data_IF_705750579563
#
_entry.id   IF_705750579563
#
_cell.length_a   1.000
_cell.length_b   1.000
_cell.length_c   1.000
_cell.angle_alpha   90.00
_cell.angle_beta   90.00
_cell.angle_gamma   90.00
#
_symmetry.space_group_name_H-M   'P 1'
#
loop_
_entity.id
_entity.type
_entity.pdbx_description
1 polymer ?
#
# COMPACT_ATOMS: atom_id res chain seq x y z
N UNK A 1 -29.90 -11.28 -41.85
CA UNK A 1 -29.37 -9.84 -41.77
C UNK A 1 -30.58 -9.25 -40.85
N UNK A 2 -29.62 -9.33 -39.77
CA UNK A 2 -30.32 -8.19 -38.65
C UNK A 2 -29.25 -7.28 -37.45
N UNK A 3 -29.02 -6.50 -37.69
CA UNK A 3 -27.33 -5.61 -37.22
C UNK A 3 -27.93 -5.90 -36.09
N UNK A 4 -27.04 -6.27 -35.04
CA UNK A 4 -26.99 -5.86 -33.75
C UNK A 4 -26.22 -4.46 -33.17
N UNK A 5 -27.05 -3.14 -32.87
CA UNK A 5 -26.66 -2.59 -32.81
C UNK A 5 -26.22 -2.33 -31.42
N UNK A 6 -24.39 -2.49 -31.16
CA UNK A 6 -23.79 -2.28 -29.57
C UNK A 6 -23.75 -1.23 -29.41
N UNK A 7 -24.27 0.06 -29.19
CA UNK A 7 -24.20 1.12 -28.46
C UNK A 7 -25.15 1.48 -27.13
N UNK A 8 -24.39 0.62 -25.87
CA UNK A 8 -24.90 1.21 -25.09
C UNK A 8 -24.14 2.60 -24.52
N UNK A 9 -24.86 4.14 -24.06
CA UNK A 9 -24.40 4.69 -23.89
C UNK A 9 -24.04 5.23 -22.83
N UNK A 10 -24.33 4.75 -21.64
CA UNK A 10 -23.53 4.40 -20.64
C UNK A 10 -21.83 3.53 -20.24
N UNK A 11 -21.21 4.87 -20.30
CA UNK A 11 -20.71 5.63 -19.73
C UNK A 11 -19.57 6.55 -19.95
N UNK A 12 -19.77 7.83 -21.03
CA UNK A 12 -19.11 8.84 -21.00
C UNK A 12 -18.98 9.73 -19.55
N UNK A 13 -18.62 9.19 -18.53
CA UNK A 13 -18.39 10.38 -17.20
C UNK A 13 -18.11 11.66 -18.20
N UNK A 14 -19.29 12.68 -18.05
CA UNK A 14 -18.34 14.07 -17.98
C UNK A 14 -17.04 14.25 -17.30
N UNK A 15 -16.11 14.49 -17.53
CA UNK A 15 -14.80 15.12 -16.52
C UNK A 15 -15.63 15.52 -15.19
N UNK A 16 -15.06 15.37 -14.44
CA UNK A 16 -15.93 15.56 -13.01
C UNK A 16 -15.52 17.39 -12.82
N UNK A 17 -15.90 18.14 -11.79
CA UNK A 17 -14.85 19.04 -11.66
C UNK A 17 -13.55 18.80 -10.83
N UNK A 18 -12.42 19.17 -10.89
CA UNK A 18 -10.94 19.26 -10.92
C UNK A 18 -11.26 18.87 -9.31
N UNK A 19 -11.91 19.56 -8.39
CA UNK A 19 -11.89 19.70 -7.33
C UNK A 19 -12.09 18.69 -6.55
N UNK A 20 -13.39 18.07 -7.42
CA UNK A 20 -13.52 16.79 -6.86
C UNK A 20 -12.92 15.60 -6.99
N UNK A 21 -12.85 15.62 -8.13
CA UNK A 21 -11.45 14.63 -8.43
C UNK A 21 -9.99 14.59 -7.07
N UNK A 22 -9.69 15.89 -7.19
CA UNK A 22 -8.49 16.12 -6.36
C UNK A 22 -9.03 15.26 -5.03
N UNK A 23 -10.36 15.97 -4.44
CA UNK A 23 -10.70 15.63 -3.19
C UNK A 23 -11.10 14.11 -3.15
N UNK A 24 -11.82 13.29 -4.47
CA UNK A 24 -12.04 11.72 -4.09
C UNK A 24 -10.79 10.84 -4.06
N UNK A 25 -9.36 11.86 -5.13
CA UNK A 25 -8.15 11.26 -4.88
C UNK A 25 -7.55 11.01 -3.13
N UNK A 26 -7.66 12.36 -2.63
CA UNK A 26 -7.18 12.26 -1.38
C UNK A 26 -8.22 11.70 -0.24
N UNK A 27 -9.47 11.27 -0.50
CA UNK A 27 -10.32 10.31 0.04
C UNK A 27 -9.73 9.03 -0.01
N UNK A 28 -9.97 8.95 -0.84
CA UNK A 28 -8.68 7.03 -1.65
C UNK A 28 -7.72 7.13 -0.73
N UNK A 29 -6.53 8.12 -0.41
CA UNK A 29 -5.58 7.66 -0.10
C UNK A 29 -5.97 7.51 1.64
N UNK A 30 -6.61 8.43 2.09
CA UNK A 30 -6.87 8.10 3.35
C UNK A 30 -7.41 7.13 3.64
N UNK A 31 -8.22 6.45 2.52
CA UNK A 31 -9.05 4.86 2.76
C UNK A 31 -8.20 3.79 3.04
N UNK A 32 -6.93 3.94 2.94
CA UNK A 32 -6.21 2.36 2.89
C UNK A 32 -6.70 1.62 4.04
N UNK A 33 -6.47 2.19 5.47
CA UNK A 33 -6.81 1.52 6.61
C UNK A 33 -7.77 0.93 6.86
N UNK A 34 -9.05 0.92 5.50
CA UNK A 34 -10.65 0.29 6.45
C UNK A 34 -10.79 0.07 5.00
N UNK A 35 -9.91 -0.40 3.55
CA UNK A 35 -10.59 -1.02 2.74
C UNK A 35 -9.61 -2.36 2.29
N UNK A 36 -9.22 -2.85 3.24
CA UNK A 36 -8.64 -4.53 3.29
C UNK A 36 -7.82 -4.23 4.83
N UNK A 37 -7.97 -5.74 5.06
CA UNK A 37 -7.37 -6.30 5.88
C UNK A 37 -5.58 -7.31 5.79
N UNK A 38 -6.12 -8.11 4.51
CA UNK A 38 -4.86 -8.68 4.20
C UNK A 38 -4.80 -8.49 2.60
N UNK A 39 -3.44 -8.78 2.00
CA UNK A 39 -3.16 -8.29 1.07
C UNK A 39 -1.70 -9.73 0.44
N UNK A 40 -2.26 -9.69 -0.62
CA UNK A 40 -0.82 -10.50 -1.46
C UNK A 40 -0.43 -9.86 -2.34
N UNK A 41 0.99 -9.60 -2.76
CA UNK A 41 1.18 -8.82 -3.50
C UNK A 41 2.80 -8.89 -4.55
N UNK A 42 3.50 -8.93 -5.16
CA UNK A 42 4.66 -8.51 -5.99
C UNK A 42 5.18 -7.10 -5.42
N UNK A 43 5.97 -6.96 -4.89
CA UNK A 43 6.85 -5.36 -4.53
C UNK A 43 8.62 -5.27 -5.37
N UNK A 44 8.36 -4.19 -5.90
CA UNK A 44 9.77 -3.68 -6.81
C UNK A 44 10.25 -2.23 -6.40
N UNK A 45 11.44 -1.93 -5.73
CA UNK A 45 11.77 -0.95 -4.97
C UNK A 45 12.13 -0.02 -6.64
N UNK A 46 11.54 -0.05 -7.66
CA UNK A 46 12.21 0.28 -8.83
C UNK A 46 11.03 1.16 -8.98
N UNK A 47 11.30 2.30 -9.92
CA UNK A 47 10.05 3.39 -10.16
C UNK A 47 9.40 2.63 -11.22
N UNK A 48 8.06 2.90 -11.70
CA UNK A 48 7.27 2.28 -13.01
C UNK A 48 7.58 2.61 -13.88
N UNK A 49 7.57 1.91 -14.83
CA UNK A 49 8.31 2.07 -16.60
C UNK A 49 7.22 2.74 -17.47
N UNK A 50 8.31 3.45 -18.19
CA UNK A 50 7.45 4.78 -19.06
C UNK A 50 6.19 3.96 -19.84
N UNK A 51 6.45 2.65 -20.12
CA UNK A 51 5.21 2.32 -21.13
C UNK A 51 4.31 1.09 -20.21
N UNK A 52 2.63 0.89 -20.08
CA UNK A 52 2.26 0.29 -19.87
C UNK A 52 2.00 -0.50 -20.75
N UNK A 53 1.86 -0.59 -21.98
CA UNK A 53 1.99 -1.50 -22.88
C UNK A 53 3.31 -2.06 -23.24
N UNK A 54 4.20 -1.96 -22.80
CA UNK A 54 5.54 -2.74 -23.00
C UNK A 54 5.47 -3.90 -21.89
N UNK A 55 5.86 -5.34 -22.70
CA UNK A 55 6.22 -6.39 -22.37
C UNK A 55 6.13 -6.46 -20.80
N UNK A 56 5.21 -7.66 -19.99
CA UNK A 56 5.73 -7.58 -19.01
C UNK A 56 7.34 -7.43 -18.38
N UNK A 57 7.64 -7.24 -17.57
CA UNK A 57 8.99 -6.89 -17.43
C UNK A 57 9.70 -8.80 -16.78
N UNK A 58 10.43 -9.11 -17.44
CA UNK A 58 11.22 -10.22 -17.41
C UNK A 58 11.33 -10.64 -15.63
N UNK A 59 11.10 -11.67 -14.57
CA UNK A 59 10.66 -11.81 -13.64
C UNK A 59 12.26 -11.19 -12.72
N UNK A 60 12.45 -10.00 -12.59
CA UNK A 60 13.33 -9.39 -11.92
C UNK A 60 13.82 -10.35 -10.68
N UNK A 61 15.03 -10.59 -10.88
CA UNK A 61 15.25 -11.04 -9.30
C UNK A 61 15.08 -10.04 -8.11
N UNK A 62 14.88 -9.41 -8.04
CA UNK A 62 15.16 -8.17 -7.01
C UNK A 62 13.47 -8.36 -6.64
N UNK A 63 12.55 -9.09 -7.10
CA UNK A 63 11.05 -8.76 -6.76
C UNK A 63 10.80 -9.91 -5.77
N UNK A 64 9.94 -9.32 -4.87
CA UNK A 64 9.55 -10.01 -4.17
C UNK A 64 8.16 -10.02 -3.73
N UNK A 65 7.75 -11.36 -3.02
CA UNK A 65 6.25 -11.39 -3.26
C UNK A 65 5.82 -11.20 -1.50
N UNK A 66 4.83 -10.66 -1.08
CA UNK A 66 4.78 -10.10 0.07
C UNK A 66 3.48 -10.83 0.67
N UNK A 67 2.79 -11.56 2.09
CA UNK A 67 1.83 -11.29 2.06
C UNK A 67 1.38 -10.74 3.93
N UNK A 68 0.79 -9.64 3.52
CA UNK A 68 0.45 -9.16 4.61
C UNK A 68 -1.10 -8.66 5.19
N UNK A 69 -1.03 -9.03 6.68
CA UNK A 69 -2.25 -9.03 7.71
C UNK A 69 -1.94 -7.89 8.08
N UNK A 70 -3.32 -7.42 8.36
CA UNK A 70 -3.09 -6.55 10.08
C UNK A 70 -3.70 -7.13 10.88
N UNK A 71 -3.70 -6.74 11.87
CA UNK A 71 -2.47 -5.93 12.39
C UNK A 71 -0.70 -5.95 12.42
N UNK A 72 0.13 -6.23 11.65
CA UNK A 72 1.26 -6.19 11.55
C UNK A 72 2.29 -7.71 11.45
N UNK A 73 1.39 -8.62 10.68
CA UNK A 73 1.58 -9.93 10.36
C UNK A 73 2.30 -9.49 8.61
N UNK A 74 3.40 -9.65 8.43
CA UNK A 74 4.23 -9.54 7.14
C UNK A 74 5.11 -10.85 7.08
N UNK A 75 5.14 -11.07 5.45
CA UNK A 75 5.78 -12.50 5.29
C UNK A 75 6.45 -11.92 3.93
N UNK A 76 8.22 -12.17 3.54
CA UNK A 76 8.11 -11.54 2.43
C UNK A 76 9.38 -12.57 2.00
N UNK A 77 9.23 -12.76 0.82
CA UNK A 77 9.89 -13.70 -0.09
C UNK A 77 10.88 -13.53 -1.24
N UNK A 78 11.81 -14.21 -2.02
CA UNK A 78 12.01 -14.13 -3.43
C UNK A 78 11.22 -14.31 -4.16
N UNK A 79 11.09 -14.19 -5.66
CA UNK A 79 10.73 -14.88 -6.65
C UNK A 79 10.68 -16.47 -6.39
N UNK A 80 11.78 -16.94 -6.01
CA UNK A 80 12.26 -18.10 -5.72
C UNK A 80 11.72 -19.22 -4.48
N UNK A 81 11.04 -18.26 -3.65
CA UNK A 81 10.85 -18.62 -2.42
C UNK A 81 11.52 -18.71 -1.26
N UNK A 82 12.78 -18.35 -1.74
CA UNK A 82 13.71 -17.93 0.08
C UNK A 82 12.87 -16.64 0.58
N UNK A 83 12.63 -16.74 1.98
CA UNK A 83 12.47 -16.16 2.70
C UNK A 83 13.03 -15.39 3.68
N UNK A 84 12.71 -13.81 2.82
CA UNK A 84 13.50 -12.69 3.06
C UNK A 84 13.27 -12.06 4.65
N UNK A 85 11.82 -11.91 4.76
CA UNK A 85 11.20 -11.47 6.54
C UNK A 85 10.22 -12.32 6.53
N UNK A 86 10.11 -12.12 7.61
CA UNK A 86 8.91 -12.75 8.39
C UNK A 86 8.51 -12.17 9.81
N UNK A 87 7.75 -11.38 10.47
CA UNK A 87 7.05 -10.92 11.70
C UNK A 87 6.70 -12.44 12.21
N UNK A 88 7.65 -12.92 13.51
CA UNK A 88 7.77 -13.79 13.97
C UNK A 88 7.45 -13.30 15.40
N UNK A 89 6.32 -13.87 15.96
CA UNK A 89 5.55 -13.01 17.19
C UNK A 89 4.05 -12.30 17.03
N UNK A 90 3.10 -13.07 16.34
CA UNK A 90 1.78 -12.78 15.89
C UNK A 90 1.27 -13.29 17.26
N UNK A 91 1.52 -14.65 17.75
CA UNK A 91 0.94 -15.13 18.87
C UNK A 91 1.73 -14.96 20.12
N UNK A 92 3.18 -14.22 19.92
CA UNK A 92 3.36 -14.20 21.40
C UNK A 92 2.38 -13.57 22.65
N UNK A 93 1.96 -14.12 23.08
CA UNK A 93 1.03 -13.01 24.79
C UNK A 93 1.24 -11.28 24.29
N UNK A 94 0.26 -10.84 24.84
CA UNK A 94 0.09 -9.65 24.81
C UNK A 94 0.52 -8.97 26.12
N UNK A 95 1.34 -10.01 26.62
CA UNK A 95 1.78 -9.65 27.98
C UNK A 95 3.08 -8.53 28.20
N UNK A 96 3.84 -8.46 27.14
CA UNK A 96 4.99 -7.30 27.34
C UNK A 96 4.15 -6.10 26.90
N UNK A 97 3.00 -5.76 26.50
CA UNK A 97 2.34 -5.12 26.50
C UNK A 97 2.38 -3.76 28.20
N UNK A 98 2.34 -4.46 29.31
CA UNK A 98 2.84 -3.63 30.59
C UNK A 98 4.04 -3.02 31.17
N UNK A 99 5.36 -3.18 30.06
CA UNK A 99 6.32 -2.54 30.44
C UNK A 99 7.31 -1.43 29.46
N UNK A 100 6.17 -0.50 29.73
CA UNK A 100 6.49 0.92 28.67
C UNK A 100 5.88 1.89 28.32
N UNK A 101 5.08 2.36 29.26
CA UNK A 101 3.98 3.39 29.64
C UNK A 101 4.66 5.09 28.76
N UNK A 102 4.68 4.73 27.06
CA UNK A 102 4.24 5.73 26.52
C UNK A 102 2.77 5.93 25.92
N UNK A 103 2.25 7.09 25.73
CA UNK A 103 0.90 7.38 25.81
C UNK A 103 0.13 6.76 24.48
N UNK A 104 0.79 5.95 23.77
CA UNK A 104 0.49 5.19 22.16
C UNK A 104 -0.44 3.62 22.90
N UNK A 105 -0.05 3.32 23.65
CA UNK A 105 -1.00 1.52 24.05
C UNK A 105 -1.99 1.54 24.27
N UNK A 106 -3.14 3.23 23.91
CA UNK A 106 -4.63 3.21 23.98
C UNK A 106 -4.87 3.09 22.64
N UNK A 107 -4.23 3.32 21.26
CA UNK A 107 -4.77 3.35 20.52
C UNK A 107 -5.20 2.65 19.90
N UNK A 108 -6.49 2.14 19.41
CA UNK A 108 -7.27 1.24 18.47
C UNK A 108 -6.15 1.13 17.01
N UNK A 109 -6.47 -0.18 16.99
CA UNK A 109 -6.29 -0.06 15.46
C UNK A 109 -7.05 -0.01 14.43
N UNK A 110 -7.11 1.17 13.52
CA UNK A 110 -7.81 2.21 12.98
C UNK A 110 -8.96 0.91 12.15
N UNK A 111 -8.87 -0.40 11.58
CA UNK A 111 -9.95 -0.96 12.08
C UNK A 111 -11.80 -1.52 12.94
N UNK A 112 -11.08 -0.89 13.84
CA UNK A 112 -11.73 -0.81 15.63
C UNK A 112 -12.61 0.37 15.54
N UNK A 113 -12.02 1.54 14.62
CA UNK A 113 -12.49 2.59 15.02
C UNK A 113 -13.07 3.34 13.59
N UNK A 114 -14.37 3.78 13.86
CA UNK A 114 -14.93 4.52 12.53
C UNK A 114 -14.46 5.53 12.35
N UNK A 115 -14.01 5.99 10.67
CA UNK A 115 -13.85 7.19 10.18
C UNK A 115 -14.92 8.21 10.15
N UNK A 116 -14.67 9.50 9.59
CA UNK A 116 -15.60 10.07 8.70
C UNK A 116 -15.54 9.97 7.26
N UNK A 117 -16.78 9.02 6.58
CA UNK A 117 -16.56 9.12 5.25
C UNK A 117 -17.63 10.21 4.17
N UNK A 118 -17.00 10.67 3.07
CA UNK A 118 -17.58 10.93 2.33
C UNK A 118 -19.09 9.98 1.53
N UNK A 119 -19.54 10.61 0.78
CA UNK A 119 -21.10 10.11 -0.18
C UNK A 119 -20.56 9.00 -1.31
N UNK A 120 -19.46 8.85 -1.58
CA UNK A 120 -18.78 7.99 -2.04
C UNK A 120 -18.27 6.81 -1.28
N UNK A 121 -18.07 6.74 -0.01
CA UNK A 121 -18.00 6.08 0.92
C UNK A 121 -16.39 5.61 1.30
N UNK A 122 -15.14 6.65 0.83
CA UNK A 122 -13.85 7.38 0.94
C UNK A 122 -14.33 7.80 2.30
N UNK A 123 -13.44 7.49 3.12
CA UNK A 123 -12.57 8.00 3.80
C UNK A 123 -12.14 9.48 3.78
N UNK A 124 -13.02 10.79 4.28
CA UNK A 124 -12.80 12.05 4.68
C UNK A 124 -11.99 12.70 5.54
N UNK A 125 -11.98 12.10 6.76
CA UNK A 125 -11.19 12.51 7.73
C UNK A 125 -10.92 10.78 8.80
N UNK A 126 -9.90 10.70 8.82
CA UNK A 126 -9.11 10.20 9.84
C UNK A 126 -9.27 10.27 11.48
N UNK A 127 -9.92 9.05 12.19
CA UNK A 127 -9.78 9.51 13.53
C UNK A 127 -8.65 9.29 14.17
N UNK A 128 -8.13 9.51 15.43
CA UNK A 128 -7.11 8.76 16.18
C UNK A 128 -6.85 7.27 16.35
N UNK A 129 -5.97 6.96 15.77
CA UNK A 129 -5.73 5.69 15.72
C UNK A 129 -4.50 4.60 15.58
N UNK A 130 -4.01 3.80 15.81
CA UNK A 130 -2.65 2.81 15.89
C UNK A 130 -2.56 2.79 14.41
N UNK A 131 -1.75 4.02 13.33
CA UNK A 131 -1.23 3.69 12.13
C UNK A 131 0.03 3.30 11.87
N UNK A 132 0.24 2.83 11.24
CA UNK A 132 1.00 2.21 11.13
C UNK A 132 1.69 0.93 9.69
N UNK A 133 2.32 0.51 8.97
CA UNK A 133 2.16 -0.25 8.13
C UNK A 133 3.19 -1.43 8.47
N UNK A 134 3.54 -2.61 8.51
CA UNK A 134 4.75 -2.88 9.00
C UNK A 134 5.80 -2.65 7.29
N UNK A 135 7.03 -2.57 7.83
CA UNK A 135 7.99 -1.98 7.25
C UNK A 135 8.69 -3.16 6.95
N UNK A 136 9.68 -3.32 5.72
CA UNK A 136 10.40 -4.15 5.44
C UNK A 136 12.01 -3.37 4.96
N UNK A 137 12.93 -3.50 5.24
CA UNK A 137 13.95 -2.82 5.10
C UNK A 137 13.61 -0.91 5.03
N UNK A 138 13.33 -0.30 3.87
CA UNK A 138 13.02 0.95 4.38
C UNK A 138 11.20 1.56 4.59
N UNK A 139 10.81 2.81 5.23
CA UNK A 139 9.88 3.10 5.12
C UNK A 139 8.89 2.93 3.81
N UNK A 140 9.25 3.21 2.53
CA UNK A 140 8.69 3.82 1.62
C UNK A 140 7.58 2.06 1.29
N UNK A 141 7.92 0.71 1.70
CA UNK A 141 7.04 0.14 1.19
C UNK A 141 5.81 0.29 2.62
N UNK A 142 5.78 0.50 3.93
CA UNK A 142 5.01 0.97 4.59
C UNK A 142 3.54 2.46 4.00
N UNK A 143 4.92 3.22 3.75
CA UNK A 143 3.97 4.48 2.83
C UNK A 143 3.05 4.19 1.46
N UNK A 144 3.75 3.32 0.78
CA UNK A 144 2.89 2.88 -0.49
C UNK A 144 1.65 1.85 0.41
N UNK A 145 1.48 1.07 1.53
CA UNK A 145 0.62 0.81 1.88
C UNK A 145 -0.67 1.63 2.48
N UNK A 146 0.39 2.89 3.22
CA UNK A 146 -1.07 3.79 3.85
C UNK A 146 -0.11 5.01 3.40
N UNK A 147 -0.76 5.57 1.90
CA UNK A 147 -0.15 6.87 1.55
C UNK A 147 -0.99 8.13 1.89
N UNK A 148 -1.21 7.98 3.07
CA UNK A 148 -1.98 9.25 3.62
C UNK A 148 -0.99 10.27 3.51
N UNK A 149 0.33 10.47 3.16
CA UNK A 149 1.61 11.54 3.69
C UNK A 149 0.48 12.18 1.71
N UNK A 150 0.19 11.69 1.26
CA UNK A 150 -0.45 12.76 0.04
C UNK A 150 -1.66 13.34 0.17
N UNK A 151 -2.23 12.58 1.42
CA UNK A 151 -3.54 13.55 1.82
C UNK A 151 -3.63 14.04 2.88
N UNK A 152 -3.01 13.67 3.69
CA UNK A 152 -3.21 14.13 5.71
C UNK A 152 -4.47 13.61 6.22
N UNK A 153 -4.02 13.73 7.22
CA UNK A 153 -5.36 13.28 7.87
C UNK A 153 -6.93 13.37 7.91
N UNK A 154 -7.08 15.01 6.80
CA UNK A 154 -8.29 15.31 7.58
C UNK A 154 -8.27 16.16 5.94
N UNK A 155 -9.54 17.19 5.69
CA UNK A 155 -9.47 18.27 4.28
C UNK A 155 -9.07 18.91 5.31
N UNK A 156 -8.05 20.00 4.55
CA UNK A 156 -7.73 21.50 4.98
C UNK A 156 -8.44 22.53 3.92
N UNK A 157 -8.59 23.69 4.35
CA UNK A 157 -9.08 24.92 3.78
C UNK A 157 -8.16 25.23 2.75
N UNK A 158 -8.45 24.99 1.42
CA UNK A 158 -8.01 25.57 0.32
C UNK A 158 -7.37 27.47 -0.09
N UNK A 159 -8.02 28.02 0.73
CA UNK A 159 -7.45 29.64 0.25
C UNK A 159 -6.14 29.70 1.25
N UNK A 160 -5.69 28.77 2.29
CA UNK A 160 -4.33 29.18 2.72
C UNK A 160 -3.12 28.22 1.77
N UNK A 161 -2.71 28.91 1.21
CA UNK A 161 -1.34 28.26 0.53
C UNK A 161 -0.69 27.04 1.13
N UNK A 162 0.09 26.06 0.66
CA UNK A 162 0.70 24.87 1.31
C UNK A 162 0.27 24.00 2.24
N UNK A 163 -1.52 24.02 3.12
CA UNK A 163 -2.11 23.66 3.34
C UNK A 163 -1.98 21.98 3.42
N UNK A 164 -2.72 21.55 1.89
CA UNK A 164 -2.34 20.50 1.62
C UNK A 164 -1.02 20.32 1.53
N UNK A 165 -0.50 18.65 1.37
CA UNK A 165 0.85 18.05 1.96
C UNK A 165 1.43 18.14 0.42
N UNK A 166 0.02 17.87 -0.84
CA UNK A 166 1.15 18.02 -2.09
C UNK A 166 0.20 18.70 -2.97
N UNK A 167 1.13 19.37 -3.86
CA UNK A 167 0.03 19.78 -5.35
C UNK A 167 -0.44 18.67 -6.58
N UNK A 168 -1.78 18.53 -6.89
CA UNK A 168 -1.92 17.58 -7.51
C UNK A 168 -2.29 18.15 -9.17
N UNK A 169 -1.59 17.63 -9.90
CA UNK A 169 -2.36 18.01 -11.35
C UNK A 169 -3.43 17.01 -11.69
N UNK A 170 -3.82 17.12 -12.89
CA UNK A 170 -5.02 16.22 -13.27
C UNK A 170 -5.02 14.76 -13.01
N UNK A 171 -6.52 14.37 -12.22
CA UNK A 171 -6.43 12.96 -11.95
C UNK A 171 -6.78 12.29 -13.11
N UNK A 172 -6.28 10.65 -13.58
CA UNK A 172 -6.84 10.21 -14.52
C UNK A 172 -7.42 8.65 -13.95
N UNK A 173 -8.29 8.05 -14.47
CA UNK A 173 -8.65 6.63 -13.96
C UNK A 173 -7.58 6.42 -15.02
N UNK A 174 -6.96 4.91 -14.64
CA UNK A 174 -6.02 4.13 -15.42
C UNK A 174 -6.33 2.66 -14.90
N UNK A 175 -5.66 1.43 -15.42
CA UNK A 175 -5.64 0.31 -15.04
C UNK A 175 -4.24 -0.12 -14.65
N UNK A 176 -4.11 -0.53 -13.52
CA UNK A 176 -2.54 -1.67 -13.45
C UNK A 176 -2.76 -2.51 -13.01
N UNK A 177 -2.37 -3.48 -13.58
CA UNK A 177 -2.01 -5.04 -13.99
C UNK A 177 -3.73 -5.32 -13.68
N UNK A 178 -4.73 -4.60 -14.69
CA UNK A 178 -5.74 -5.24 -14.84
C UNK A 178 -6.53 -4.56 -13.94
N UNK A 179 -6.43 -3.89 -12.52
CA UNK A 179 -6.91 -3.36 -11.86
C UNK A 179 -7.13 -1.72 -11.92
N UNK A 180 -8.52 -1.07 -11.61
CA UNK A 180 -8.69 0.32 -11.32
C UNK A 180 -8.07 0.61 -10.49
N UNK A 181 -6.91 2.09 -11.02
CA UNK A 181 -6.24 2.85 -10.24
C UNK A 181 -6.37 4.30 -11.22
N UNK A 182 -6.38 4.96 -9.46
CA UNK A 182 -6.26 6.75 -9.97
C UNK A 182 -5.00 7.22 -10.14
N UNK A 183 -4.50 7.73 -11.32
CA UNK A 183 -3.19 8.23 -11.41
C UNK A 183 -3.08 9.88 -11.39
N UNK A 184 -2.17 10.58 -10.64
CA UNK A 184 -1.78 11.78 -10.72
C UNK A 184 -0.54 12.12 -11.17
N UNK A 185 0.30 13.20 -11.22
CA UNK A 185 1.04 13.95 -10.77
C UNK A 185 1.12 14.93 -9.68
N UNK A 186 2.03 14.78 -8.98
CA UNK A 186 1.62 15.41 -7.76
C UNK A 186 3.20 16.02 -6.96
N UNK A 187 2.99 16.96 -6.69
CA UNK A 187 4.55 18.01 -5.96
C UNK A 187 4.57 17.88 -5.16
N UNK A 188 4.90 17.52 -3.91
CA UNK A 188 5.35 17.77 -2.51
C UNK A 188 5.82 19.32 -2.56
N UNK A 189 5.48 20.15 -1.24
CA UNK A 189 5.24 21.81 -0.76
C UNK A 189 6.02 21.58 0.52
N UNK A 190 6.29 22.43 0.57
CA UNK A 190 6.86 22.63 2.14
C UNK A 190 6.20 22.52 3.31
N UNK A 191 4.88 21.77 3.14
CA UNK A 191 4.01 21.12 3.96
C UNK A 191 3.79 19.59 4.27
N UNK A 192 4.52 19.44 2.97
CA UNK A 192 4.54 17.59 2.90
C UNK A 192 5.40 17.31 4.28
N UNK A 193 4.79 16.06 4.70
CA UNK A 193 5.49 15.23 6.04
C UNK A 193 5.23 13.84 5.67
N UNK A 194 6.58 13.33 5.22
CA UNK A 194 6.61 11.79 5.11
C UNK A 194 6.50 10.98 6.53
N UNK A 195 5.54 9.95 6.62
CA UNK A 195 5.56 9.21 7.83
C UNK A 195 7.15 8.65 8.16
N UNK A 196 8.26 8.21 7.27
CA UNK A 196 9.36 8.08 7.23
C UNK A 196 10.40 9.12 6.30
N UNK A 197 10.91 10.07 6.87
CA UNK A 197 11.86 10.94 5.91
C UNK A 197 12.86 10.48 5.49
N UNK A 198 13.68 9.19 5.82
CA UNK A 198 14.21 8.37 5.17
C UNK A 198 13.91 7.61 3.77
N UNK A 199 12.34 7.68 3.95
CA UNK A 199 12.12 6.33 3.07
C UNK A 199 10.73 7.57 2.04
N UNK A 200 10.64 8.79 2.13
CA UNK A 200 8.57 9.30 1.70
C UNK A 200 8.36 8.90 0.28
N UNK A 201 7.45 8.75 0.15
CA UNK A 201 7.00 8.43 -1.38
C UNK A 201 6.75 9.41 -2.25
N UNK A 202 7.27 10.74 -1.86
CA UNK A 202 7.76 11.67 -2.77
C UNK A 202 9.07 12.81 -2.86
N UNK A 203 9.50 12.94 -3.91
CA UNK A 203 10.32 13.56 -3.51
C UNK A 203 10.85 14.43 -4.28
N UNK A 204 11.32 15.76 -3.57
CA UNK A 204 11.26 17.09 -4.20
C UNK A 204 11.08 17.28 -5.91
N UNK A 205 10.23 17.88 -6.46
CA UNK A 205 9.52 18.00 -7.85
C UNK A 205 8.57 17.18 -8.23
N UNK A 206 8.86 17.01 -9.50
CA UNK A 206 7.01 16.56 -10.04
C UNK A 206 7.18 14.49 -9.23
N UNK A 207 6.37 14.26 -8.84
CA UNK A 207 6.28 12.68 -8.63
C UNK A 207 4.84 11.87 -9.67
N UNK A 208 5.00 11.14 -10.77
CA UNK A 208 4.09 10.12 -10.71
C UNK A 208 3.32 9.07 -9.87
N UNK A 209 2.41 9.36 -9.38
CA UNK A 209 1.87 8.59 -8.31
C UNK A 209 0.19 7.42 -9.24
N UNK A 210 0.40 6.52 -9.17
CA UNK A 210 -0.90 5.47 -8.77
C UNK A 210 -1.27 4.53 -7.58
N UNK A 211 -2.71 5.04 -7.14
CA UNK A 211 -3.39 4.67 -6.44
C UNK A 211 -4.68 4.00 -6.70
N UNK A 212 -4.34 2.25 -6.34
CA UNK A 212 -5.64 1.43 -6.52
C UNK A 212 -6.73 1.90 -5.98
N UNK A 213 -7.97 1.80 -6.86
CA UNK A 213 -8.81 2.38 -6.43
C UNK A 213 -9.74 1.32 -5.60
N UNK A 214 -9.63 -0.20 -5.37
CA UNK A 214 -10.32 -1.03 -4.56
C UNK A 214 -9.76 -1.15 -3.29
N UNK A 215 -8.33 -0.48 -3.36
CA UNK A 215 -7.63 -0.36 -1.74
C UNK A 215 -6.55 0.42 -1.04
N UNK A 216 -6.92 1.60 -2.14
CA UNK A 216 -6.39 2.66 -1.67
C UNK A 216 -4.85 2.62 -1.64
N UNK A 217 -4.45 1.89 -1.84
CA UNK A 217 -3.14 1.39 -2.28
C UNK A 217 -2.02 2.33 -2.95
N UNK A 218 -0.96 3.19 -3.08
CA UNK A 218 0.04 3.40 -3.46
C UNK A 218 0.31 2.33 -4.71
N UNK A 219 0.39 1.95 -5.72
CA UNK A 219 0.63 0.40 -6.28
C UNK A 219 2.04 0.72 -7.33
N UNK A 220 1.63 2.67 -7.84
CA UNK A 220 3.54 2.45 -7.77
C UNK A 220 3.59 4.37 -7.68
N UNK A 221 4.83 4.63 -7.93
CA UNK A 221 5.70 5.99 -7.83
C UNK A 221 6.81 5.70 -8.90
N UNK A 222 6.73 7.27 -9.20
CA UNK A 222 7.86 7.65 -9.73
C UNK A 222 8.31 9.10 -9.54
N UNK A 223 9.73 9.34 -9.53
CA UNK A 223 9.86 10.55 -9.66
C UNK A 223 10.56 10.91 -10.89
N UNK A 224 10.34 11.99 -11.47
CA UNK A 224 10.32 12.88 -13.06
C UNK A 224 11.34 13.60 -12.84
N UNK A 225 12.32 14.14 -12.04
CA UNK A 225 13.24 14.94 -12.18
C UNK A 225 14.57 14.34 -12.22
N UNK A 226 14.11 12.64 -12.81
CA UNK A 226 15.40 12.18 -12.96
C UNK A 226 16.59 12.60 -14.26
N UNK A 227 17.96 12.95 -13.69
CA UNK A 227 18.47 13.15 -14.87
C UNK A 227 18.93 14.75 -15.00
N UNK A 228 18.20 15.53 -14.53
CA UNK A 228 18.57 17.23 -14.13
C UNK A 228 19.86 17.64 -13.59
N UNK A 229 19.93 18.50 -14.29
CA UNK A 229 21.05 19.38 -13.28
C UNK A 229 21.40 19.16 -12.07
N UNK A 230 22.35 19.37 -11.18
CA UNK A 230 21.49 18.89 -9.97
C UNK A 230 20.75 18.14 -9.08
N UNK A 231 20.65 17.08 -9.91
CA UNK A 231 19.64 16.14 -9.31
C UNK A 231 20.38 14.79 -9.83
N UNK A 232 20.83 13.73 -9.04
CA UNK A 232 21.98 12.75 -10.14
C UNK A 232 21.02 11.48 -10.91
N UNK A 233 21.53 10.97 -11.82
CA UNK A 233 20.70 10.03 -12.40
C UNK A 233 20.17 8.95 -11.30
N UNK A 234 19.61 9.40 -10.39
CA UNK A 234 18.91 7.96 -9.23
C UNK A 234 17.48 7.83 -9.95
N UNK A 235 17.12 6.59 -9.96
CA UNK A 235 15.50 5.98 -10.41
C UNK A 235 15.09 6.34 -8.82
N UNK A 236 14.02 6.87 -8.83
CA UNK A 236 13.13 6.75 -7.80
C UNK A 236 12.00 6.62 -7.65
N UNK A 237 11.15 5.67 -7.39
CA UNK A 237 10.27 5.10 -7.04
C UNK A 237 10.04 3.52 -6.50
N UNK A 238 8.61 3.00 -6.95
CA UNK A 238 8.24 1.59 -6.44
C UNK A 238 7.40 1.39 -7.50
N UNK A 239 6.75 -0.05 -7.78
CA UNK A 239 6.43 -0.65 -8.36
C UNK A 239 5.07 -1.89 -7.49
N UNK A 240 3.96 -1.89 -7.61
CA UNK A 240 3.44 -3.30 -6.48
C UNK A 240 2.30 -3.66 -7.64
N UNK A 241 2.17 -4.63 -7.98
CA UNK A 241 0.72 -5.69 -7.79
C UNK A 241 0.40 -6.48 -6.70
N UNK A 242 -1.00 -5.96 -6.70
CA UNK A 242 -1.77 -6.78 -6.04
C UNK A 242 -2.27 -8.27 -6.53
N UNK A 243 -1.93 -9.10 -5.87
CA UNK A 243 -2.39 -10.46 -6.69
C UNK A 243 -3.61 -11.34 -5.33
N UNK A 244 -3.70 -10.20 -4.69
CA UNK A 244 -5.28 -10.94 -3.51
C UNK A 244 -5.93 -10.10 -3.10
N UNK A 245 -6.64 -9.51 -2.51
CA UNK A 245 -7.38 -8.42 -1.41
C UNK A 245 -8.21 -9.75 -0.46
N UNK A 246 -7.91 -9.57 0.83
CA UNK A 246 -8.90 -10.01 2.00
C UNK A 246 -8.65 -11.82 1.52
N UNK A 247 -7.77 -12.25 1.34
CA UNK A 247 -7.43 -13.30 1.34
C UNK A 247 -7.64 -14.03 2.75
N UNK A 248 -8.13 -15.29 2.73
CA UNK A 248 -7.96 -16.15 4.18
C UNK A 248 -6.23 -16.60 4.38
N UNK A 249 -5.44 -15.89 5.61
CA UNK A 249 -4.34 -16.17 5.42
C UNK A 249 -3.89 -16.89 6.96
N UNK A 250 -3.37 -18.37 6.77
CA UNK A 250 -3.60 -18.91 8.05
C UNK A 250 -1.89 -18.52 8.70
N UNK A 251 -2.19 -18.24 10.38
CA UNK A 251 -1.06 -18.28 11.09
C UNK A 251 0.24 -18.42 11.06
N UNK A 252 0.18 -19.82 10.63
CA UNK A 252 1.73 -20.84 9.92
C UNK A 252 2.33 -19.88 8.85
N UNK A 253 1.28 -19.23 8.13
CA UNK A 253 2.37 -18.68 6.89
C UNK A 253 3.19 -17.91 7.43
N UNK A 254 2.91 -17.14 8.43
CA UNK A 254 3.96 -15.82 8.89
C UNK A 254 4.87 -16.10 9.94
N UNK A 255 4.94 -17.54 10.35
CA UNK A 255 5.92 -18.32 11.39
C UNK A 255 7.51 -18.38 10.34
N UNK A 256 8.38 -17.81 10.52
CA UNK A 256 9.46 -18.20 10.30
C UNK A 256 10.37 -19.58 9.72
N UNK A 257 9.65 -20.33 10.59
CA UNK A 257 9.72 -22.09 10.48
C UNK A 257 8.37 -22.43 9.29
N UNK A 258 8.81 -22.60 7.97
CA UNK A 258 7.66 -23.80 7.79
C UNK A 258 7.70 -25.17 8.51
N UNK A 259 7.17 -25.21 9.36
CA UNK A 259 7.15 -26.70 9.89
C UNK A 259 7.13 -27.50 8.55
N UNK A 260 7.41 -27.97 7.93
CA UNK A 260 7.90 -29.25 7.29
C UNK A 260 7.19 -29.71 7.97
N UNK A 261 5.76 -30.03 7.92
CA UNK A 261 4.76 -30.61 8.15
C UNK A 261 5.48 -31.93 8.22
N UNK A 262 5.75 -32.30 9.80
CA UNK A 262 6.26 -34.38 9.70
C UNK A 262 6.07 -34.83 9.03
N UNK A 263 6.62 -35.38 7.52
CA UNK A 263 5.77 -36.30 6.84
C UNK A 263 4.93 -37.83 7.81
N UNK A 264 3.59 -37.24 8.14
CA UNK A 264 2.98 -38.35 9.03
C UNK A 264 2.92 -38.99 8.49
N UNK A 265 3.98 -39.84 7.48
CA UNK A 265 3.86 -41.16 7.17
C UNK A 265 5.39 -41.57 7.74
N UNK A 266 6.37 -40.88 8.43
CA UNK A 266 7.48 -41.15 9.72
C UNK A 266 7.01 -41.25 10.87
N UNK A 267 6.14 -42.07 10.91
CA UNK A 267 6.01 -42.72 12.51
C UNK A 267 6.83 -42.26 13.69
N UNK A 268 6.39 -41.33 14.93
CA UNK A 268 7.11 -40.83 15.84
C UNK A 268 7.31 -42.26 16.51
N UNK A 269 8.10 -42.77 16.68
CA UNK A 269 8.09 -43.85 17.73
C UNK A 269 8.14 -43.24 18.88
N UNK A 270 7.27 -43.42 19.77
CA UNK A 270 7.18 -43.34 21.53
C UNK A 270 8.15 -44.29 21.68
N UNK A 271 9.31 -44.53 22.56
CA UNK A 271 9.86 -45.30 23.26
C UNK A 271 9.17 -44.68 24.86
N UNK A 272 8.65 -45.44 24.94
CA UNK A 272 8.14 -45.89 26.33
C UNK A 272 9.23 -46.12 27.17
N UNK A 273 9.59 -45.76 28.29
CA UNK A 273 10.80 -46.03 29.51
C UNK A 273 9.85 -47.20 30.15
N UNK A 274 10.98 -48.59 30.03
CA UNK A 274 10.50 -49.45 30.59
C UNK A 274 10.92 -49.87 31.95
N UNK A 275 9.94 -49.50 32.74
CA UNK A 275 9.53 -49.34 33.98
C UNK A 275 8.59 -49.98 34.61
#
# INVERSE_FOLDING_TARGET
MAGWDTSNPRDRRTPGDPAEEAAAFRNLCRSSPWRWQSLRFEYLDRPLAVDPDAPAPAPAPDRVRAWLRRPGALRLETADGLVLHSTTGINDSRDVFYLGSTRKTWLLPPQLVTPVYDDQGLVRRRPEAAYGEPGFGNGRFAAALDPVELAGNAPVPLEFPNSNAVELGPVIEVLHEGRPALEAVVVPNPGYRPLDPGAPLCRPGRNLVRIDAGTGVCVASRWLENGQEGYGPEEYGHWLRILAVDEYMLDDLFLAESMNLTDVRRHISWELPAG
#
